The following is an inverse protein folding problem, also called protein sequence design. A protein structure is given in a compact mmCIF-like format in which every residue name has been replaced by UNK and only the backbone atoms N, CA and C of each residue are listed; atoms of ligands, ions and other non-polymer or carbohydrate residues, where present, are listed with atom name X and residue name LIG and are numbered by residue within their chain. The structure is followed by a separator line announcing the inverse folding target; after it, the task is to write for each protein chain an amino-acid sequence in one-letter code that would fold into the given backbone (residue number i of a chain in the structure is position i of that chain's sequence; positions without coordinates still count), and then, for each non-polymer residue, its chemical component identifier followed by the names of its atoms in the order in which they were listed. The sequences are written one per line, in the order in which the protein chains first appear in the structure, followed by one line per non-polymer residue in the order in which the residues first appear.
data_IF_478055656974
#
_entry.id   IF_478055656974
#
_cell.length_a   1.000
_cell.length_b   1.000
_cell.length_c   1.000
_cell.angle_alpha   90.00
_cell.angle_beta   90.00
_cell.angle_gamma   90.00
#
_symmetry.space_group_name_H-M   'P 1'
#
loop_
_entity.id
_entity.type
_entity.pdbx_description
1 polymer ?
#
# COMPACT_ATOMS: atom_id res chain seq x y z
N UNK A 1 39.06 11.83 -8.11
CA UNK A 1 38.00 11.45 -7.15
C UNK A 1 37.53 13.25 -7.06
N UNK A 2 36.32 13.34 -7.18
CA UNK A 2 35.52 14.93 -7.25
C UNK A 2 35.65 14.90 -5.74
N UNK A 3 35.82 16.58 -5.27
CA UNK A 3 35.41 17.05 -4.02
C UNK A 3 34.48 16.52 -3.54
N UNK A 4 34.16 15.90 -2.29
CA UNK A 4 32.72 15.28 -1.97
C UNK A 4 31.39 16.82 -1.63
N UNK A 5 32.24 17.67 -1.29
CA UNK A 5 31.52 18.98 -1.32
C UNK A 5 31.04 19.85 -2.65
N UNK A 6 31.73 19.39 -3.38
CA UNK A 6 31.85 19.73 -4.84
C UNK A 6 30.33 18.92 -5.81
N UNK A 7 30.65 17.76 -5.53
CA UNK A 7 29.76 16.59 -5.72
C UNK A 7 28.59 17.36 -5.02
N UNK A 8 27.95 17.48 -3.75
CA UNK A 8 26.82 17.53 -3.00
C UNK A 8 26.40 19.16 -3.98
N UNK A 9 27.20 19.74 -4.06
CA UNK A 9 26.93 20.95 -5.34
C UNK A 9 26.22 21.07 -6.21
N UNK A 10 27.40 20.22 -6.95
CA UNK A 10 26.54 19.86 -8.55
C UNK A 10 25.05 19.12 -8.24
N UNK A 11 24.42 18.44 -7.25
CA UNK A 11 23.58 17.78 -7.15
C UNK A 11 22.53 18.79 -6.57
N UNK A 12 22.69 19.68 -5.99
CA UNK A 12 22.20 20.86 -5.41
C UNK A 12 21.54 21.37 -6.69
N UNK A 13 22.67 21.97 -7.45
CA UNK A 13 22.43 23.47 -8.16
C UNK A 13 20.81 22.96 -9.26
N UNK A 14 20.89 21.97 -9.51
CA UNK A 14 19.06 22.14 -10.40
C UNK A 14 18.19 22.96 -9.56
N UNK A 15 18.16 22.39 -8.11
CA UNK A 15 17.16 22.69 -7.24
C UNK A 15 17.43 24.16 -6.58
N UNK A 16 18.21 24.75 -6.79
CA UNK A 16 18.87 25.98 -6.33
C UNK A 16 17.91 26.80 -7.62
N UNK A 17 19.08 26.52 -9.20
CA UNK A 17 17.60 26.91 -10.02
C UNK A 17 16.73 27.23 -10.06
N UNK A 18 15.86 26.11 -10.01
CA UNK A 18 14.54 26.22 -10.43
C UNK A 18 13.65 27.32 -8.79
N UNK A 19 14.44 27.17 -7.93
CA UNK A 19 13.81 27.47 -6.60
C UNK A 19 14.50 29.56 -6.51
N UNK A 20 15.04 29.69 -7.37
CA UNK A 20 15.64 31.34 -7.62
C UNK A 20 14.36 32.12 -7.96
N UNK A 21 13.95 33.19 -7.22
CA UNK A 21 12.85 34.22 -7.40
C UNK A 21 13.87 35.49 -8.22
N UNK A 22 13.43 35.28 -9.69
CA UNK A 22 14.33 36.27 -10.48
C UNK A 22 13.91 37.86 -9.82
N UNK A 23 13.61 37.84 -8.92
CA UNK A 23 13.19 39.25 -8.83
C UNK A 23 14.08 39.97 -7.51
N UNK A 24 14.64 39.07 -6.91
CA UNK A 24 14.68 39.53 -5.11
C UNK A 24 16.37 38.45 -5.29
N UNK A 25 16.49 37.08 -5.43
CA UNK A 25 17.97 36.35 -5.51
C UNK A 25 17.50 35.64 -4.38
N UNK A 26 16.73 35.65 -3.75
CA UNK A 26 16.27 34.86 -2.56
C UNK A 26 15.50 33.30 -3.18
N UNK A 27 15.39 32.39 -2.47
CA UNK A 27 14.64 31.10 -2.69
C UNK A 27 12.86 30.88 -2.36
N UNK A 28 12.14 30.79 -3.12
CA UNK A 28 10.87 30.51 -2.84
C UNK A 28 10.64 29.81 -1.38
N UNK A 29 11.66 29.21 -0.98
CA UNK A 29 11.16 27.87 0.34
C UNK A 29 12.35 28.47 1.46
N UNK A 30 12.06 29.26 2.42
CA UNK A 30 12.73 29.55 3.35
C UNK A 30 14.26 28.40 3.93
N UNK A 31 13.31 27.13 3.55
CA UNK A 31 14.77 26.01 4.59
C UNK A 31 16.35 25.55 2.99
N UNK A 32 15.31 26.42 1.88
CA UNK A 32 16.12 26.22 0.56
C UNK A 32 17.68 27.34 0.51
N UNK A 33 17.02 28.58 1.29
CA UNK A 33 17.74 29.67 1.71
C UNK A 33 18.69 29.02 2.86
N UNK A 34 18.58 28.69 3.97
CA UNK A 34 19.05 28.44 4.84
C UNK A 34 20.17 27.31 4.36
N UNK A 35 19.67 26.52 3.58
CA UNK A 35 20.95 25.46 3.12
C UNK A 35 21.75 26.15 2.20
N UNK A 36 21.66 27.43 1.48
CA UNK A 36 22.60 28.11 0.47
C UNK A 36 23.54 28.34 1.60
N UNK A 37 22.99 29.18 2.36
CA UNK A 37 23.54 29.88 3.83
C UNK A 37 24.38 29.02 4.64
N UNK A 38 23.90 27.86 4.57
CA UNK A 38 24.63 26.50 5.85
C UNK A 38 26.07 26.27 4.75
N UNK A 39 25.87 26.29 3.22
CA UNK A 39 26.69 25.26 2.21
C UNK A 39 27.86 26.65 2.03
N UNK A 40 27.27 27.90 2.07
CA UNK A 40 28.14 29.41 2.07
C UNK A 40 29.48 29.35 3.12
N UNK A 41 28.51 29.03 4.42
CA UNK A 41 29.05 29.04 5.39
C UNK A 41 30.26 27.56 5.39
N UNK A 42 30.26 26.72 5.57
CA UNK A 42 30.92 25.53 5.36
C UNK A 42 31.94 25.76 4.43
N UNK A 43 31.66 26.43 3.36
CA UNK A 43 33.09 26.66 2.42
C UNK A 43 34.12 27.93 2.74
N UNK A 44 33.02 28.53 3.39
CA UNK A 44 34.21 30.26 3.50
C UNK A 44 34.75 30.63 5.83
N UNK A 45 33.83 29.33 5.95
CA UNK A 45 33.69 30.03 7.40
C UNK A 45 35.02 29.16 8.45
N UNK A 46 35.27 29.66 9.90
CA UNK A 46 36.40 29.65 10.31
C UNK A 46 36.16 28.24 11.49
N UNK A 47 35.28 27.59 11.21
CA UNK A 47 35.32 25.96 11.33
C UNK A 47 33.90 25.15 11.01
N UNK A 48 34.56 24.29 10.44
CA UNK A 48 33.70 23.07 9.85
C UNK A 48 32.42 22.55 11.13
N UNK A 49 31.14 23.74 10.58
CA UNK A 49 30.14 23.33 11.25
C UNK A 49 29.49 22.33 10.64
N UNK A 50 30.12 20.80 9.84
CA UNK A 50 29.41 19.97 8.90
C UNK A 50 27.99 19.55 9.84
N UNK A 51 27.83 19.64 10.99
CA UNK A 51 26.22 19.83 11.99
C UNK A 51 25.51 20.63 11.40
N UNK A 52 25.64 22.14 11.16
CA UNK A 52 24.89 22.80 11.04
C UNK A 52 24.73 22.24 9.03
N UNK A 53 25.78 22.26 8.17
CA UNK A 53 25.02 21.64 6.69
C UNK A 53 24.21 20.30 7.04
N UNK A 54 24.68 19.66 7.95
CA UNK A 54 23.78 18.13 7.98
C UNK A 54 22.28 18.90 8.71
N UNK A 55 22.10 19.57 9.58
CA UNK A 55 21.10 19.92 9.60
C UNK A 55 20.15 20.64 8.94
N UNK A 56 20.58 21.80 8.52
CA UNK A 56 20.42 22.22 6.97
C UNK A 56 19.76 21.69 6.05
N UNK A 57 20.71 20.45 5.38
CA UNK A 57 20.10 19.07 4.56
C UNK A 57 19.12 18.64 5.04
N UNK A 58 18.62 18.49 6.29
CA UNK A 58 17.56 17.67 6.81
C UNK A 58 16.31 18.59 7.13
N UNK A 59 16.48 19.90 7.50
CA UNK A 59 15.24 20.89 6.86
C UNK A 59 15.20 21.02 5.39
N UNK A 60 15.89 21.02 4.33
CA UNK A 60 15.70 21.04 3.12
C UNK A 60 14.95 19.95 2.40
N UNK A 61 15.32 18.68 3.02
CA UNK A 61 15.26 16.93 2.23
C UNK A 61 13.41 17.29 1.89
N UNK A 62 12.58 17.40 2.64
CA UNK A 62 11.34 17.39 1.96
C UNK A 62 11.35 18.36 0.59
N UNK A 63 11.62 19.52 0.56
CA UNK A 63 11.92 20.23 -0.79
C UNK A 63 12.61 19.74 -1.57
N UNK A 64 14.33 19.46 -1.22
CA UNK A 64 15.25 18.39 -2.33
C UNK A 64 14.22 17.45 -3.03
N UNK A 65 13.52 16.44 -2.44
CA UNK A 65 13.07 15.11 -2.92
C UNK A 65 12.02 15.45 -3.95
N UNK A 66 11.64 17.04 -4.32
CA UNK A 66 10.89 17.49 -5.09
C UNK A 66 11.63 17.72 -6.29
N UNK A 67 12.75 17.77 -6.47
CA UNK A 67 13.21 18.12 -7.75
C UNK A 67 14.70 16.99 -8.20
N UNK A 68 15.33 16.74 -7.02
CA UNK A 68 16.57 15.95 -7.29
C UNK A 68 16.46 14.53 -6.12
N UNK A 69 16.58 13.70 -6.51
CA UNK A 69 16.05 12.17 -5.98
C UNK A 69 17.62 12.35 -4.76
N UNK A 70 16.53 12.49 -3.07
CA UNK A 70 16.96 12.92 -1.90
C UNK A 70 17.43 11.41 -2.14
N UNK A 71 17.78 10.25 -2.19
CA UNK A 71 18.86 9.39 -1.63
C UNK A 71 20.18 9.57 -1.88
N UNK A 72 20.27 9.90 -3.62
CA UNK A 72 22.02 10.59 -3.87
C UNK A 72 22.56 11.70 -2.77
N UNK A 73 21.46 12.53 -2.68
CA UNK A 73 21.77 13.89 -1.99
C UNK A 73 22.24 13.07 -0.65
N UNK A 74 21.89 12.23 0.62
CA UNK A 74 22.14 11.30 1.33
C UNK A 74 23.48 11.04 1.15
N UNK A 75 23.43 10.24 0.57
CA UNK A 75 24.72 9.21 -0.30
C UNK A 75 26.03 10.60 -0.26
N UNK A 76 26.08 11.18 -0.96
CA UNK A 76 26.89 12.27 -0.56
C UNK A 76 27.23 12.88 0.24
N UNK A 77 26.15 13.62 0.89
CA UNK A 77 26.55 13.74 2.55
C UNK A 77 26.97 12.55 3.12
N UNK A 78 26.65 11.70 2.97
CA UNK A 78 27.28 10.82 4.10
C UNK A 78 28.87 10.78 4.11
N UNK A 79 29.08 10.57 2.25
CA UNK A 79 30.54 10.56 1.64
C UNK A 79 30.85 12.03 2.55
N UNK A 80 31.00 13.01 2.39
CA UNK A 80 31.27 14.13 3.21
C UNK A 80 31.55 14.01 4.68
N UNK A 81 29.97 13.62 5.54
CA UNK A 81 30.53 13.16 6.82
C UNK A 81 31.76 12.23 6.80
N UNK A 82 31.61 11.15 6.44
CA UNK A 82 32.49 10.50 6.81
C UNK A 82 34.12 10.66 6.02
N UNK A 83 34.54 11.53 5.57
CA UNK A 83 35.54 12.29 5.14
C UNK A 83 35.85 13.57 6.66
N UNK A 84 35.16 13.28 7.17
CA UNK A 84 34.72 14.72 8.52
C UNK A 84 35.21 13.69 9.68
N UNK A 85 35.14 12.32 9.69
CA UNK A 85 35.24 11.35 10.33
C UNK A 85 33.83 11.37 11.48
N UNK A 86 32.94 11.83 11.03
CA UNK A 86 31.53 11.86 11.42
C UNK A 86 30.69 11.05 10.78
N UNK A 87 29.34 10.33 11.28
CA UNK A 87 28.28 9.58 10.53
C UNK A 87 27.31 10.19 10.99
N UNK A 88 26.36 10.30 9.84
CA UNK A 88 24.93 10.99 10.16
C UNK A 88 23.85 10.18 10.08
N UNK A 89 23.61 10.19 11.65
CA UNK A 89 22.13 9.41 11.31
C UNK A 89 21.03 9.95 10.53
N UNK A 90 20.28 10.06 9.66
CA UNK A 90 19.28 10.12 9.02
C UNK A 90 18.13 10.17 9.81
N UNK A 91 17.86 9.15 10.49
CA UNK A 91 16.76 8.89 10.99
C UNK A 91 16.55 9.40 12.68
N UNK A 92 17.03 10.15 12.88
CA UNK A 92 17.14 10.79 14.22
C UNK A 92 16.00 12.15 14.33
N UNK A 93 15.30 11.63 15.71
CA UNK A 93 13.97 12.11 15.71
C UNK A 93 14.08 13.55 16.38
N UNK A 94 13.85 14.50 14.93
CA UNK A 94 14.09 15.83 15.20
C UNK A 94 13.28 16.57 16.60
N UNK A 95 14.09 17.96 17.14
CA UNK A 95 13.37 18.27 18.77
C UNK A 95 11.67 18.51 18.24
N UNK A 96 11.22 17.93 18.58
CA UNK A 96 9.50 18.05 18.26
C UNK A 96 9.39 19.85 18.09
N UNK A 97 9.32 20.45 16.67
CA UNK A 97 8.62 21.44 16.50
C UNK A 97 7.50 22.15 17.00
N UNK A 98 7.15 22.72 17.85
CA UNK A 98 6.37 23.34 18.31
C UNK A 98 5.31 24.32 17.00
N UNK A 99 4.55 23.37 16.56
CA UNK A 99 3.76 23.59 15.66
C UNK A 99 2.83 23.88 16.18
N UNK A 100 1.63 25.00 15.37
CA UNK A 100 0.37 25.21 15.60
C UNK A 100 -0.76 24.12 15.64
N UNK A 101 -2.10 24.55 16.72
CA UNK A 101 -2.58 23.30 16.85
C UNK A 101 -3.48 22.78 16.15
N UNK A 102 -3.84 23.23 14.81
CA UNK A 102 -4.74 23.13 13.87
C UNK A 102 -5.28 22.38 12.31
N UNK A 103 -3.44 21.97 12.74
CA UNK A 103 -2.90 20.88 11.32
C UNK A 103 -2.20 19.83 11.58
N UNK A 104 -2.59 18.99 11.67
CA UNK A 104 -1.75 17.55 12.34
C UNK A 104 -1.62 16.73 11.23
N UNK A 105 -0.83 16.66 9.99
CA UNK A 105 -0.63 15.48 8.84
C UNK A 105 0.63 14.52 10.31
N UNK A 106 -0.16 13.47 10.36
CA UNK A 106 0.43 12.41 11.58
C UNK A 106 1.77 12.08 10.27
N UNK A 107 2.86 12.50 10.02
CA UNK A 107 4.24 11.17 9.44
C UNK A 107 4.23 10.56 10.88
N UNK A 108 3.56 9.47 10.86
CA UNK A 108 3.48 8.38 12.24
C UNK A 108 4.77 7.22 11.71
N UNK A 109 5.97 7.76 12.07
CA UNK A 109 7.04 6.69 12.51
C UNK A 109 6.82 6.09 13.59
N UNK A 110 5.64 6.23 13.72
CA UNK A 110 5.33 4.68 15.08
C UNK A 110 4.89 3.34 14.62
N UNK A 111 5.99 2.91 13.63
CA UNK A 111 5.17 1.20 13.05
C UNK A 111 5.16 0.13 13.23
N UNK A 112 4.39 0.06 14.85
CA UNK A 112 4.26 -1.09 15.39
C UNK A 112 3.07 -1.31 16.40
N UNK A 113 2.43 0.13 16.32
CA UNK A 113 1.30 0.58 17.31
C UNK A 113 0.56 0.72 16.34
N UNK A 114 0.19 1.52 14.93
CA UNK A 114 -0.84 1.80 14.42
C UNK A 114 -0.96 0.30 12.63
N UNK A 115 -0.45 -0.45 12.74
CA UNK A 115 -0.52 -1.63 12.06
C UNK A 115 -1.80 -1.54 12.07
N UNK A 116 -2.85 -2.51 10.64
CA UNK A 116 -4.40 -2.96 11.69
C UNK A 116 -3.84 -4.54 12.26
N UNK A 117 -2.83 -5.00 11.86
CA UNK A 117 -2.83 -6.44 13.21
C UNK A 117 -2.75 -5.90 14.51
N UNK A 118 -1.86 -5.28 14.69
CA UNK A 118 -1.78 -4.52 16.13
C UNK A 118 -3.05 -3.81 16.71
N UNK A 119 -3.48 -2.75 15.70
CA UNK A 119 -5.06 -2.51 15.55
C UNK A 119 -5.87 -3.08 16.36
N UNK A 120 -6.58 -3.92 15.27
CA UNK A 120 -7.36 -5.24 15.43
C UNK A 120 -7.25 -5.80 16.91
N UNK A 121 -5.74 -6.19 17.28
CA UNK A 121 -5.56 -7.21 18.42
C UNK A 121 -5.71 -6.89 19.66
N UNK A 122 -5.55 -4.82 19.62
CA UNK A 122 -5.78 -4.52 21.08
C UNK A 122 -7.43 -4.20 21.01
N UNK A 123 -7.86 -4.17 19.68
CA UNK A 123 -9.86 -3.90 20.15
C UNK A 123 -10.52 -5.23 20.25
N UNK A 124 -9.70 -6.49 20.38
CA UNK A 124 -10.06 -7.88 20.57
C UNK A 124 -10.11 -8.41 21.93
N UNK A 125 -8.66 -7.66 22.41
CA UNK A 125 -8.27 -7.76 23.43
C UNK A 125 -7.18 -9.53 23.36
N UNK A 126 -7.15 -9.74 21.73
CA UNK A 126 -6.57 -11.47 22.06
C UNK A 126 -5.42 -10.80 20.50
N UNK A 127 -4.51 -11.74 20.27
CA UNK A 127 -3.55 -11.63 19.54
C UNK A 127 -4.69 -12.51 18.04
N UNK A 128 -4.31 -11.22 16.85
CA UNK A 128 -5.13 -11.69 16.10
C UNK A 128 -4.02 -12.75 15.10
N UNK A 129 -3.17 -12.59 15.12
CA UNK A 129 -2.58 -13.39 14.06
C UNK A 129 -2.33 -14.86 14.99
N UNK A 130 -2.92 -15.51 16.12
CA UNK A 130 -3.03 -16.45 16.52
C UNK A 130 -4.28 -17.26 16.56
N UNK A 131 -5.05 -16.25 16.43
CA UNK A 131 -6.14 -17.30 16.51
C UNK A 131 -6.90 -17.79 14.60
N UNK A 132 -7.57 -18.80 15.27
CA UNK A 132 -8.34 -19.94 13.82
C UNK A 132 -8.56 -18.94 12.81
N UNK A 133 -8.26 -19.08 10.99
CA UNK A 133 -9.22 -18.40 10.16
C UNK A 133 -10.55 -17.77 10.36
N UNK A 134 -11.51 -18.74 10.72
CA UNK A 134 -12.70 -18.43 10.90
C UNK A 134 -12.78 -17.20 12.22
N UNK A 135 -12.00 -17.25 12.97
CA UNK A 135 -12.35 -16.40 14.10
C UNK A 135 -11.84 -14.71 13.82
N UNK A 136 -10.68 -15.23 12.92
CA UNK A 136 -10.07 -13.67 12.49
C UNK A 136 -11.08 -13.40 11.17
N UNK A 137 -12.25 -13.82 10.42
CA UNK A 137 -13.02 -13.52 9.84
C UNK A 137 -13.75 -12.67 10.96
N UNK A 138 -14.74 -13.61 11.88
CA UNK A 138 -15.57 -13.18 12.76
C UNK A 138 -15.03 -11.96 13.66
N UNK A 139 -13.76 -11.89 13.92
CA UNK A 139 -13.41 -10.36 14.12
C UNK A 139 -13.49 -9.28 13.58
N UNK A 140 -12.96 -9.50 12.41
CA UNK A 140 -12.84 -8.54 11.76
C UNK A 140 -14.30 -7.86 10.94
N UNK A 141 -15.37 -9.08 11.37
CA UNK A 141 -16.73 -8.47 10.66
C UNK A 141 -17.39 -7.70 11.68
N UNK A 142 -17.04 -7.97 12.96
CA UNK A 142 -17.22 -7.52 14.40
C UNK A 142 -16.96 -5.74 14.26
N UNK A 143 -15.38 -5.79 14.07
CA UNK A 143 -15.43 -3.95 13.52
C UNK A 143 -15.19 -3.37 11.93
N UNK A 144 -15.96 -4.73 11.47
CA UNK A 144 -16.08 -3.97 10.13
C UNK A 144 -16.78 -2.29 9.75
N UNK A 145 -17.88 -1.85 11.03
CA UNK A 145 -18.24 -1.10 11.11
C UNK A 145 -17.74 0.31 11.67
N UNK A 146 -16.05 0.17 12.21
CA UNK A 146 -15.66 1.14 12.69
C UNK A 146 -14.78 1.89 11.67
N UNK A 147 -15.12 3.27 11.75
CA UNK A 147 -14.83 4.51 10.90
C UNK A 147 -12.93 3.95 10.47
N UNK A 148 -12.36 3.42 11.21
CA UNK A 148 -10.84 3.24 10.86
C UNK A 148 -10.62 2.16 10.53
N UNK A 149 -11.27 1.18 10.12
CA UNK A 149 -11.30 -0.55 10.11
C UNK A 149 -10.98 -0.46 8.49
N UNK A 150 -11.56 -0.09 7.77
CA UNK A 150 -11.37 0.12 6.45
C UNK A 150 -10.10 0.50 5.94
N UNK A 151 -9.93 1.69 6.52
CA UNK A 151 -8.93 2.41 6.36
C UNK A 151 -7.13 1.54 6.49
N UNK A 152 -7.32 1.56 7.43
CA UNK A 152 -6.28 0.10 8.61
C UNK A 152 -5.63 -0.61 7.41
N UNK A 153 -7.23 -1.52 7.16
CA UNK A 153 -7.49 -2.74 6.42
C UNK A 153 -6.52 -2.41 4.99
N UNK A 154 -6.64 -0.91 4.14
CA UNK A 154 -6.17 -1.09 3.12
C UNK A 154 -4.83 -0.65 2.78
N UNK A 155 -4.39 0.32 4.13
CA UNK A 155 -3.07 0.43 4.37
C UNK A 155 -2.35 -0.74 4.43
N UNK A 156 -2.85 -1.67 5.52
CA UNK A 156 -2.02 -3.07 5.26
C UNK A 156 -1.72 -4.11 3.99
N UNK A 157 -2.98 -4.26 3.16
CA UNK A 157 -3.19 -4.43 2.22
C UNK A 157 -2.21 -4.10 1.20
N UNK A 158 -1.69 -2.87 0.87
CA UNK A 158 -0.46 -2.24 0.25
C UNK A 158 1.03 -2.92 0.72
N UNK A 159 1.10 -3.23 2.10
CA UNK A 159 1.91 -4.00 2.29
C UNK A 159 1.62 -5.62 2.12
N UNK A 160 0.40 -6.16 2.62
CA UNK A 160 0.19 -7.79 2.33
C UNK A 160 -1.16 -7.62 1.50
N UNK A 161 -0.46 -7.60 0.41
CA UNK A 161 -1.85 -8.11 -0.81
C UNK A 161 -2.12 -8.90 -1.14
N UNK A 162 -1.74 -10.20 -0.59
CA UNK A 162 -2.38 -11.38 -0.10
C UNK A 162 -3.18 -11.29 0.34
N UNK A 163 -3.33 -10.70 1.63
CA UNK A 163 -3.69 -11.00 3.19
C UNK A 163 -5.52 -11.67 3.22
N UNK A 164 -6.17 -10.98 2.46
CA UNK A 164 -7.50 -11.40 2.36
C UNK A 164 -7.41 -12.65 1.36
N UNK A 165 -6.98 -12.55 0.68
CA UNK A 165 -7.04 -13.90 -0.10
C UNK A 165 -6.47 -15.17 0.34
N UNK A 166 -5.48 -14.87 0.98
CA UNK A 166 -5.04 -16.17 1.88
C UNK A 166 -6.09 -16.74 2.96
N UNK A 167 -6.67 -15.83 3.65
CA UNK A 167 -8.01 -15.78 4.24
C UNK A 167 -9.23 -16.95 3.96
N UNK A 168 -9.52 -16.22 2.47
CA UNK A 168 -10.61 -16.90 1.47
C UNK A 168 -10.34 -17.96 1.10
N UNK A 169 -9.03 -18.84 0.85
CA UNK A 169 -8.61 -20.02 0.59
C UNK A 169 -8.84 -20.89 1.90
N UNK A 170 -8.89 -20.43 2.75
CA UNK A 170 -9.10 -21.67 4.39
C UNK A 170 -10.30 -22.33 4.27
N UNK A 171 -11.25 -21.90 3.91
CA UNK A 171 -12.39 -22.77 3.72
C UNK A 171 -13.73 -21.97 2.80
N UNK A 172 -14.55 -22.76 2.14
CA UNK A 172 -15.63 -22.22 1.30
C UNK A 172 -16.78 -21.33 2.17
N UNK A 173 -16.64 -21.79 3.45
CA UNK A 173 -17.70 -20.97 4.27
C UNK A 173 -17.17 -19.78 4.61
N UNK A 174 -15.59 -19.71 4.18
CA UNK A 174 -14.88 -18.42 5.05
C UNK A 174 -14.97 -17.04 3.42
N UNK A 175 -15.17 -18.05 2.50
CA UNK A 175 -15.01 -17.48 0.97
C UNK A 175 -16.24 -16.45 1.22
N UNK A 176 -17.22 -17.55 1.34
CA UNK A 176 -18.63 -16.54 1.31
C UNK A 176 -19.00 -15.92 2.19
N UNK A 177 -18.38 -15.75 3.22
CA UNK A 177 -18.89 -15.13 4.53
C UNK A 177 -17.67 -13.56 3.80
N UNK A 178 -17.02 -13.11 3.59
CA UNK A 178 -15.87 -12.61 3.25
C UNK A 178 -16.83 -11.85 1.60
N UNK A 179 -16.89 -12.77 0.49
CA UNK A 179 -17.74 -11.70 -0.39
C UNK A 179 -18.90 -11.29 -0.26
N UNK A 180 -19.69 -11.47 0.63
CA UNK A 180 -20.78 -10.81 0.75
C UNK A 180 -20.90 -10.23 1.72
N UNK A 181 -19.43 -9.74 2.16
CA UNK A 181 -19.42 -8.25 3.25
C UNK A 181 -18.78 -7.03 2.08
N UNK A 182 -18.27 -5.77 2.83
CA UNK A 182 -17.51 -5.32 2.57
C UNK A 182 -15.98 -5.64 2.17
N UNK A 183 -15.52 -6.62 3.01
CA UNK A 183 -14.25 -7.07 2.56
C UNK A 183 -14.20 -7.59 1.41
N UNK A 184 -15.43 -7.81 0.90
CA UNK A 184 -15.23 -8.21 -0.74
C UNK A 184 -15.00 -7.44 -1.59
N UNK A 185 -15.28 -6.00 -0.97
CA UNK A 185 -14.47 -4.89 -2.39
C UNK A 185 -13.16 -4.60 -2.49
N UNK A 186 -12.37 -5.35 -1.52
CA UNK A 186 -11.06 -5.00 -0.92
C UNK A 186 -10.25 -6.22 -1.75
N UNK A 187 -10.88 -7.30 -2.55
CA UNK A 187 -10.60 -8.66 -3.23
C UNK A 187 -10.29 -8.02 -4.82
N UNK A 188 -9.23 -8.32 -5.29
CA UNK A 188 -9.30 -7.91 -6.49
C UNK A 188 -9.61 -9.14 -6.92
N UNK A 189 -10.50 -8.96 -8.53
CA UNK A 189 -11.73 -10.39 -9.44
C UNK A 189 -10.19 -11.55 -9.11
N UNK A 190 -8.79 -11.41 -9.53
CA UNK A 190 -8.29 -12.57 -10.15
C UNK A 190 -7.91 -13.36 -8.48
N UNK A 191 -7.87 -12.23 -7.46
CA UNK A 191 -8.08 -13.34 -6.11
C UNK A 191 -9.54 -14.12 -6.18
N UNK A 192 -10.70 -13.55 -6.21
CA UNK A 192 -12.06 -14.14 -6.03
C UNK A 192 -11.91 -15.54 -7.34
N UNK A 193 -11.55 -15.59 -8.03
CA UNK A 193 -11.28 -16.56 -9.39
C UNK A 193 -10.80 -17.14 -9.32
N UNK A 194 -9.32 -17.47 -7.93
CA UNK A 194 -8.43 -18.20 -7.55
C UNK A 194 -9.91 -18.81 -6.43
N UNK A 195 -9.94 -18.08 -5.47
CA UNK A 195 -10.96 -18.75 -4.83
C UNK A 195 -12.02 -20.06 -4.77
N UNK A 196 -12.77 -19.36 -6.14
CA UNK A 196 -13.51 -20.07 -6.57
C UNK A 196 -13.25 -21.29 -7.09
N UNK A 197 -12.44 -21.24 -7.74
CA UNK A 197 -11.73 -22.55 -8.33
C UNK A 197 -11.25 -23.76 -7.34
N UNK A 198 -10.52 -22.91 -6.43
CA UNK A 198 -9.83 -23.42 -4.91
C UNK A 198 -10.77 -24.53 -4.35
N UNK A 199 -12.02 -24.01 -3.71
CA UNK A 199 -13.45 -24.31 -3.52
C UNK A 199 -14.47 -25.15 -4.19
N UNK A 200 -14.33 -24.93 -5.69
CA UNK A 200 -15.34 -25.76 -6.77
C UNK A 200 -15.70 -27.19 -6.16
N UNK A 201 -14.53 -27.83 -6.00
CA UNK A 201 -14.94 -28.90 -6.11
C UNK A 201 -15.43 -29.24 -4.36
N UNK A 202 -15.33 -28.56 -3.66
CA UNK A 202 -15.66 -28.83 -2.30
C UNK A 202 -17.64 -27.75 -2.27
N UNK A 203 -17.65 -27.20 -3.48
CA UNK A 203 -19.27 -26.21 -3.31
C UNK A 203 -20.28 -27.07 -3.89
N UNK A 204 -19.63 -27.89 -4.76
CA UNK A 204 -20.38 -29.07 -6.09
C UNK A 204 -20.11 -30.16 -5.48
N UNK A 205 -20.91 -31.01 -4.82
CA UNK A 205 -20.98 -32.27 -4.92
C UNK A 205 -20.29 -33.25 -5.81
N UNK A 206 -19.13 -33.64 -5.64
CA UNK A 206 -18.19 -34.22 -6.32
C UNK A 206 -18.69 -35.19 -7.10
N UNK A 207 -19.18 -36.19 -6.45
CA UNK A 207 -19.93 -37.79 -6.64
C UNK A 207 -21.41 -37.29 -7.68
N UNK A 208 -21.01 -37.20 -9.28
CA UNK A 208 -22.06 -37.36 -10.28
C UNK A 208 -23.14 -36.11 -10.49
N UNK A 209 -22.47 -34.32 -10.05
CA UNK A 209 -23.42 -33.68 -10.16
C UNK A 209 -24.07 -33.37 -11.82
N UNK A 210 -25.10 -33.52 -11.72
CA UNK A 210 -25.87 -33.00 -12.76
C UNK A 210 -25.61 -31.89 -13.52
N UNK A 211 -26.36 -31.98 -14.59
CA UNK A 211 -26.21 -29.97 -15.20
C UNK A 211 -27.29 -29.40 -14.59
N UNK A 212 -28.02 -29.30 -13.34
CA UNK A 212 -28.88 -28.97 -12.47
C UNK A 212 -28.58 -28.16 -11.20
N UNK A 213 -27.35 -29.40 -10.85
CA UNK A 213 -26.58 -28.83 -9.49
C UNK A 213 -25.48 -27.64 -9.99
N UNK A 214 -24.54 -27.60 -11.47
CA UNK A 214 -24.06 -27.15 -11.65
C UNK A 214 -24.50 -25.77 -11.92
N UNK A 215 -25.84 -25.67 -12.22
CA UNK A 215 -26.44 -24.23 -12.40
C UNK A 215 -26.32 -23.82 -11.31
N UNK A 216 -27.46 -24.18 -10.85
CA UNK A 216 -27.48 -23.95 -9.06
C UNK A 216 -26.39 -23.58 -8.35
N UNK A 217 -25.01 -23.57 -8.44
CA UNK A 217 -24.03 -23.80 -8.07
C UNK A 217 -23.50 -22.00 -8.44
N UNK A 218 -23.83 -21.59 -9.87
CA UNK A 218 -23.95 -20.67 -10.65
C UNK A 218 -24.65 -19.40 -9.84
N UNK A 219 -25.58 -20.06 -9.98
CA UNK A 219 -26.59 -18.97 -9.19
C UNK A 219 -26.46 -18.70 -8.71
N UNK A 220 -26.37 -19.72 -7.12
CA UNK A 220 -25.84 -18.87 -5.65
C UNK A 220 -24.66 -18.72 -5.67
N UNK A 221 -23.65 -18.58 -6.36
CA UNK A 221 -22.25 -17.39 -6.77
C UNK A 221 -22.60 -16.78 -7.39
N UNK A 222 -23.09 -16.06 -8.09
CA UNK A 222 -23.49 -14.98 -8.82
C UNK A 222 -24.16 -14.23 -7.32
N UNK A 223 -25.23 -14.92 -6.64
CA UNK A 223 -26.15 -13.90 -6.11
C UNK A 223 -25.02 -13.69 -4.77
N UNK A 224 -24.04 -14.21 -4.14
CA UNK A 224 -23.13 -14.01 -3.28
C UNK A 224 -22.36 -12.92 -3.79
N UNK A 225 -21.98 -13.24 -5.49
CA UNK A 225 -21.16 -12.04 -5.79
C UNK A 225 -21.94 -10.78 -6.30
N UNK A 226 -23.23 -10.83 -6.08
CA UNK A 226 -23.69 -9.30 -6.94
C UNK A 226 -23.58 -8.70 -5.38
N UNK A 227 -23.32 -8.83 -4.39
CA UNK A 227 -23.45 -7.75 -2.91
C UNK A 227 -22.16 -6.94 -3.43
N UNK A 228 -21.23 -7.91 -4.12
CA UNK A 228 -20.17 -6.43 -4.25
C UNK A 228 -20.12 -6.17 -5.82
N UNK A 229 -21.13 -5.97 -6.13
CA UNK A 229 -21.49 -5.58 -7.73
C UNK A 229 -20.50 -6.60 -8.92
N UNK A 230 -20.66 -7.55 -8.53
CA UNK A 230 -19.31 -8.67 -9.49
C UNK A 230 -20.48 -9.96 -9.51
N UNK A 231 -19.94 -10.28 -10.38
CA UNK A 231 -20.78 -11.65 -11.60
C UNK A 231 -19.61 -12.36 -12.24
N UNK A 232 -19.87 -13.32 -12.26
CA UNK A 232 -19.13 -14.15 -13.18
C UNK A 232 -18.22 -13.88 -14.34
N UNK A 233 -19.87 -13.71 -15.20
CA UNK A 233 -19.44 -13.15 -16.13
C UNK A 233 -18.71 -11.88 -16.42
N UNK A 234 -18.47 -10.90 -15.16
CA UNK A 234 -17.39 -9.84 -15.09
C UNK A 234 -16.40 -10.04 -14.45
N UNK A 235 -16.08 -11.48 -13.84
CA UNK A 235 -14.84 -12.12 -13.55
C UNK A 235 -14.35 -12.98 -15.10
N UNK A 236 -14.93 -13.27 -16.03
CA UNK A 236 -14.51 -13.85 -16.88
C UNK A 236 -14.00 -12.78 -18.31
N UNK A 237 -14.76 -11.48 -18.03
CA UNK A 237 -14.19 -10.22 -18.74
C UNK A 237 -12.74 -9.79 -18.57
N UNK A 238 -12.96 -9.67 -16.75
CA UNK A 238 -10.74 -9.80 -17.10
C UNK A 238 -10.06 -10.71 -17.26
N UNK A 239 -9.43 -10.56 -18.00
CA UNK A 239 -7.89 -11.02 -18.09
C UNK A 239 -7.35 -12.09 -17.61
N UNK A 240 -6.96 -11.61 -16.09
CA UNK A 240 -6.41 -12.20 -15.00
C UNK A 240 -7.17 -13.15 -14.60
N UNK A 241 -8.38 -12.68 -14.18
CA UNK A 241 -9.72 -13.60 -13.49
C UNK A 241 -10.23 -14.81 -14.25
N UNK A 242 -10.03 -14.41 -15.46
CA UNK A 242 -10.53 -15.42 -16.49
C UNK A 242 -9.35 -16.35 -16.60
N UNK A 243 -8.07 -16.41 -16.92
CA UNK A 243 -6.93 -17.00 -16.98
C UNK A 243 -6.80 -18.14 -15.70
N UNK A 244 -7.31 -17.93 -14.23
CA UNK A 244 -7.73 -18.36 -12.92
C UNK A 244 -8.86 -19.71 -13.37
N UNK A 245 -9.96 -18.83 -13.54
CA UNK A 245 -11.39 -19.29 -13.88
C UNK A 245 -11.15 -21.15 -14.65
N UNK A 246 -10.75 -20.14 -15.86
CA UNK A 246 -10.63 -21.41 -17.14
C UNK A 246 -10.14 -22.62 -16.70
N UNK A 247 -8.78 -22.55 -15.16
CA UNK A 247 -8.56 -23.95 -15.06
C UNK A 247 -9.19 -25.00 -14.75
N UNK A 248 -10.77 -24.75 -14.57
CA UNK A 248 -12.00 -25.67 -14.56
C UNK A 248 -12.54 -25.64 -15.54
N UNK A 249 -12.91 -26.77 -15.92
CA UNK A 249 -13.88 -26.80 -17.55
C UNK A 249 -15.32 -26.64 -16.80
N UNK A 250 -15.76 -26.35 -15.79
CA UNK A 250 -16.94 -26.09 -15.58
C UNK A 250 -17.06 -25.18 -16.06
N UNK A 251 -16.00 -23.95 -15.78
CA UNK A 251 -16.17 -22.77 -16.48
C UNK A 251 -16.51 -22.91 -17.81
N UNK A 252 -15.75 -23.95 -18.85
CA UNK A 252 -16.32 -23.76 -20.36
C UNK A 252 -17.60 -24.51 -20.74
N UNK A 253 -18.40 -25.30 -19.81
CA UNK A 253 -19.81 -25.32 -19.62
C UNK A 253 -20.25 -24.17 -19.60
N UNK A 254 -20.05 -23.75 -18.32
CA UNK A 254 -21.16 -22.29 -18.20
C UNK A 254 -21.06 -20.93 -19.32
N UNK A 255 -19.73 -21.00 -20.09
CA UNK A 255 -19.75 -20.44 -20.94
C UNK A 255 -20.33 -20.71 -22.60
N UNK A 256 -20.44 -22.10 -22.54
CA UNK A 256 -21.17 -22.95 -23.60
C UNK A 256 -22.84 -22.27 -23.61
N UNK A 257 -23.44 -22.42 -22.39
CA UNK A 257 -24.95 -22.80 -21.60
C UNK A 257 -24.89 -21.35 -21.91
N UNK A 258 -24.11 -20.19 -21.24
CA UNK A 258 -24.77 -18.71 -22.04
C UNK A 258 -24.87 -18.31 -23.21
N UNK A 259 -23.81 -19.05 -23.93
CA UNK A 259 -24.24 -18.49 -25.50
C UNK A 259 -25.23 -19.34 -26.63
N UNK A 260 -26.22 -20.49 -25.49
CA UNK A 260 -27.36 -20.82 -26.31
C UNK A 260 -28.42 -20.40 -25.24
N UNK A 261 -28.15 -19.71 -24.06
CA UNK A 261 -29.50 -18.94 -24.32
C UNK A 261 -29.41 -17.53 -24.70
N UNK A 262 -28.77 -16.86 -24.81
CA UNK A 262 -28.30 -15.77 -25.78
C UNK A 262 -28.83 -15.95 -27.16
N UNK A 263 -28.49 -17.49 -27.58
CA UNK A 263 -29.33 -17.44 -29.18
C UNK A 263 -31.07 -17.51 -29.30
N UNK A 264 -31.40 -18.31 -28.45
CA UNK A 264 -32.35 -18.86 -28.10
C UNK A 264 -33.46 -17.74 -27.89
N UNK A 265 -33.37 -16.63 -27.60
CA UNK A 265 -34.04 -15.38 -27.60
C UNK A 265 -34.43 -14.88 -28.65
N UNK A 266 -35.86 -15.11 -29.34
CA UNK A 266 -36.34 -14.47 -31.03
C UNK A 266 -36.49 -12.71 -30.70
#
# INVERSE_FOLDING_TARGET
MKDPLEALEESLAYMFELQTTKKTGNYIHPSVQKLKEALENYKNGPSLSLRELTAAIKLALPVIENYVDGYMVKLKMDALAQVNGSSIIWDAPGPKSRGYPYFQFHTSLAQSRNDFISWISLRCGLEFNTLEPSQQVAVMLTEISKNEFMTKLAEHLLKNPYFLCNLTLASPEIFIEIITTRLGFELENHHIAKAIVYHCDSMIDSSGSSSEEINNYFDELNMHLAVTTRSIDKLLDDSQAKEELEKKDIFQYYNENKTRDYAGQP
#
